data_IF_231562830387
#
_entry.id   IF_231562830387
#
_cell.length_a   1.000
_cell.length_b   1.000
_cell.length_c   1.000
_cell.angle_alpha   90.00
_cell.angle_beta   90.00
_cell.angle_gamma   90.00
#
_symmetry.space_group_name_H-M   'P 1'
#
loop_
_entity.id
_entity.type
_entity.pdbx_description
1 polymer ?
#
# COMPACT_ATOMS: atom_id res chain seq x y z
N UNK A 1 -13.44 40.14 41.73
CA UNK A 1 -13.98 40.24 40.54
C UNK A 1 -13.30 38.92 39.24
N UNK A 2 -13.57 37.77 38.85
CA UNK A 2 -13.26 37.01 38.12
C UNK A 2 -13.28 37.68 36.62
N UNK A 3 -12.19 37.28 36.00
CA UNK A 3 -12.49 37.22 34.61
C UNK A 3 -13.21 35.94 34.05
N UNK A 4 -13.63 36.07 32.84
CA UNK A 4 -14.26 34.89 32.43
C UNK A 4 -13.42 34.46 30.88
N UNK A 5 -14.23 33.18 31.00
CA UNK A 5 -13.06 32.40 30.38
C UNK A 5 -14.01 32.75 28.54
N UNK A 6 -13.45 33.46 27.40
CA UNK A 6 -13.92 33.05 26.24
C UNK A 6 -13.93 31.68 25.77
N UNK A 7 -14.94 31.30 24.80
CA UNK A 7 -14.77 30.06 24.52
C UNK A 7 -13.53 29.86 23.42
N UNK A 8 -13.11 29.53 22.81
CA UNK A 8 -12.26 29.05 21.75
C UNK A 8 -12.75 28.49 20.60
N UNK A 9 -14.01 29.22 19.49
CA UNK A 9 -14.37 28.53 18.73
C UNK A 9 -13.57 27.88 17.47
N UNK A 10 -13.83 26.21 17.34
CA UNK A 10 -13.71 25.50 16.64
C UNK A 10 -13.16 26.08 15.19
N UNK A 11 -11.45 26.06 14.82
CA UNK A 11 -11.63 26.24 13.25
C UNK A 11 -11.77 25.03 12.61
N UNK A 12 -12.15 24.94 11.28
CA UNK A 12 -12.03 23.42 10.40
C UNK A 12 -10.31 23.53 10.30
N UNK A 13 -10.02 22.40 10.89
CA UNK A 13 -8.74 21.56 10.31
C UNK A 13 -9.09 22.05 9.17
N UNK A 14 -8.39 22.91 8.13
CA UNK A 14 -8.25 22.61 6.50
C UNK A 14 -6.96 22.09 6.20
N UNK A 15 -7.57 20.46 6.10
CA UNK A 15 -6.27 19.86 6.00
C UNK A 15 -5.37 20.02 4.37
N UNK A 16 -4.54 21.12 5.15
CA UNK A 16 -3.39 21.72 4.21
C UNK A 16 -3.08 20.31 3.61
N UNK A 17 -2.51 20.37 2.06
CA UNK A 17 -2.27 19.84 1.41
C UNK A 17 -0.30 19.93 2.09
N UNK A 18 -0.21 18.72 2.84
CA UNK A 18 1.28 18.54 3.74
C UNK A 18 2.07 18.58 2.87
N UNK A 19 2.53 19.02 1.29
CA UNK A 19 3.48 18.99 0.33
C UNK A 19 4.18 17.81 0.08
N UNK A 20 3.84 16.79 0.55
CA UNK A 20 4.65 15.30 1.04
C UNK A 20 4.38 14.94 -1.02
N UNK A 21 5.54 14.36 -1.32
CA UNK A 21 5.61 13.64 -2.55
C UNK A 21 5.41 12.55 -2.61
N UNK A 22 3.84 11.99 -3.02
CA UNK A 22 3.16 10.95 -3.07
C UNK A 22 3.19 10.80 -4.18
N UNK A 23 3.90 9.55 -4.53
CA UNK A 23 4.14 8.59 -5.73
C UNK A 23 2.77 7.43 -5.93
N UNK A 24 2.67 7.14 -7.43
CA UNK A 24 1.00 5.97 -7.24
C UNK A 24 1.63 4.63 -6.98
N UNK A 25 1.23 4.15 -6.94
CA UNK A 25 1.30 2.40 -6.35
C UNK A 25 2.50 1.63 -7.59
N UNK A 26 1.98 2.36 -8.64
CA UNK A 26 2.81 1.55 -9.78
C UNK A 26 4.11 1.66 -9.52
N UNK A 27 4.71 2.93 -9.71
CA UNK A 27 5.96 3.49 -9.13
C UNK A 27 6.16 3.11 -7.81
N UNK A 28 5.75 3.26 -6.49
CA UNK A 28 6.29 2.47 -5.59
C UNK A 28 6.73 1.16 -5.74
N UNK A 29 6.14 0.47 -6.35
CA UNK A 29 6.18 -0.69 -6.41
C UNK A 29 7.30 -1.25 -7.51
N UNK A 30 8.08 -0.34 -8.59
CA UNK A 30 8.72 -0.46 -9.31
C UNK A 30 10.58 0.07 -8.76
N UNK A 31 10.12 0.83 -7.37
CA UNK A 31 11.11 0.88 -6.62
C UNK A 31 11.49 -0.40 -6.11
N UNK A 32 9.91 -0.80 -5.18
CA UNK A 32 10.13 -2.20 -4.64
C UNK A 32 10.57 -3.63 -5.08
N UNK A 33 10.45 -3.37 -6.46
CA UNK A 33 10.96 -4.31 -7.36
C UNK A 33 13.00 -4.33 -7.59
N UNK A 34 13.40 -2.45 -8.02
CA UNK A 34 14.53 -2.94 -7.97
C UNK A 34 15.26 -2.86 -7.03
N UNK A 35 14.82 -2.40 -5.61
CA UNK A 35 15.52 -3.38 -4.80
C UNK A 35 15.01 -4.87 -3.79
N UNK A 36 14.88 -5.67 -5.14
CA UNK A 36 14.48 -7.23 -4.66
C UNK A 36 13.60 -7.33 -3.72
N UNK A 37 12.03 -6.06 -3.81
CA UNK A 37 10.96 -6.40 -3.01
C UNK A 37 10.33 -7.40 -3.67
N UNK A 38 9.60 -8.63 -3.50
CA UNK A 38 8.79 -9.31 -4.25
C UNK A 38 7.40 -8.24 -4.52
N UNK A 39 6.73 -8.16 -5.76
CA UNK A 39 5.75 -7.25 -5.84
C UNK A 39 5.48 -8.42 -7.17
N UNK A 40 3.55 -8.51 -7.37
CA UNK A 40 3.24 -9.58 -8.23
C UNK A 40 3.67 -8.64 -9.40
N UNK A 41 3.70 -9.57 -10.78
CA UNK A 41 4.02 -8.85 -12.20
C UNK A 41 2.64 -8.05 -12.22
N UNK A 42 3.07 -6.77 -13.29
CA UNK A 42 2.03 -6.08 -13.41
C UNK A 42 2.47 -5.16 -14.74
N UNK A 43 1.38 -4.55 -15.37
CA UNK A 43 1.71 -3.64 -16.77
C UNK A 43 0.85 -2.07 -16.16
N UNK A 44 1.16 -1.10 -16.30
CA UNK A 44 0.54 0.32 -16.25
C UNK A 44 0.24 0.33 -18.16
N UNK A 45 -0.89 1.07 -17.70
CA UNK A 45 -2.17 0.57 -18.87
C UNK A 45 -2.79 1.86 -18.76
N UNK A 46 -3.02 2.81 -19.88
CA UNK A 46 -4.25 3.76 -20.07
C UNK A 46 -5.34 3.73 -21.58
N UNK A 47 -5.44 2.47 -21.64
CA UNK A 47 -6.28 2.54 -22.76
C UNK A 47 -7.05 1.52 -22.48
N UNK A 48 -8.03 1.18 -22.90
CA UNK A 48 -8.68 -0.74 -22.78
C UNK A 48 -7.95 -1.52 -23.63
N UNK A 49 -7.94 -1.50 -24.63
CA UNK A 49 -7.18 -1.98 -25.10
C UNK A 49 -5.77 -2.84 -25.16
N UNK A 50 -5.08 -2.02 -24.33
CA UNK A 50 -3.99 -2.10 -23.77
C UNK A 50 -4.30 -2.80 -22.28
N UNK A 51 -5.19 -2.42 -21.60
CA UNK A 51 -5.57 -3.63 -20.22
C UNK A 51 -5.97 -5.25 -20.61
N UNK A 52 -6.37 -5.28 -22.00
CA UNK A 52 -6.73 -6.85 -22.71
C UNK A 52 -5.59 -7.11 -22.66
N UNK A 53 -4.33 -6.79 -23.46
CA UNK A 53 -3.10 -7.06 -24.63
C UNK A 53 -2.35 -7.23 -22.59
N UNK A 54 -2.52 -6.42 -21.46
CA UNK A 54 -1.04 -6.58 -20.20
C UNK A 54 -1.91 -8.04 -19.92
N UNK A 55 -3.61 -8.45 -19.66
CA UNK A 55 -3.83 -9.22 -19.44
C UNK A 55 -3.74 -10.65 -20.08
N UNK A 56 -3.18 -10.54 -21.07
CA UNK A 56 -2.74 -11.83 -22.04
C UNK A 56 -1.33 -12.13 -21.81
N UNK A 57 -0.82 -10.93 -22.18
CA UNK A 57 1.03 -10.87 -21.81
C UNK A 57 1.28 -11.43 -20.02
N UNK A 58 0.53 -11.65 -19.10
CA UNK A 58 0.58 -12.04 -18.16
C UNK A 58 0.22 -13.45 -17.87
N UNK A 59 -0.33 -13.80 -18.94
CA UNK A 59 -0.64 -15.59 -19.19
C UNK A 59 -2.00 -15.97 -18.51
N UNK A 60 -3.05 -15.25 -18.72
CA UNK A 60 -4.58 -15.14 -18.04
C UNK A 60 -4.65 -15.73 -16.95
N UNK A 61 -5.39 -16.92 -16.00
CA UNK A 61 -6.12 -16.79 -15.46
C UNK A 61 -6.83 -15.84 -14.77
N UNK A 62 -6.52 -15.20 -13.21
CA UNK A 62 -7.11 -14.05 -12.66
C UNK A 62 -5.98 -13.16 -12.89
N UNK A 63 -6.70 -12.16 -12.82
CA UNK A 63 -5.42 -10.95 -13.18
C UNK A 63 -6.27 -9.65 -12.03
N UNK A 64 -6.16 -8.24 -11.42
CA UNK A 64 -6.64 -7.37 -11.22
C UNK A 64 -6.07 -6.06 -11.63
N UNK A 65 -7.57 -5.38 -11.64
CA UNK A 65 -7.24 -4.55 -12.40
C UNK A 65 -7.17 -3.53 -11.07
N UNK A 66 -6.50 -1.98 -11.25
CA UNK A 66 -6.31 -1.19 -10.12
C UNK A 66 -6.39 -0.17 -10.44
N UNK A 67 -7.09 1.14 -10.24
CA UNK A 67 -7.10 2.53 -10.33
C UNK A 67 -5.80 2.93 -9.63
N UNK A 68 -5.11 4.15 -10.72
CA UNK A 68 -3.74 4.77 -10.42
C UNK A 68 -4.22 6.53 -9.93
N UNK A 69 -4.11 6.44 -8.43
CA UNK A 69 -4.91 7.77 -7.80
C UNK A 69 -4.05 7.49 -6.66
N UNK A 70 -3.83 8.91 -6.62
CA UNK A 70 -3.03 9.53 -5.08
C UNK A 70 -4.27 9.43 -3.79
N UNK A 71 -4.83 7.92 -3.91
CA UNK A 71 -5.60 7.89 -2.47
C UNK A 71 -5.46 6.23 -2.43
N UNK A 72 -5.65 6.34 -0.88
CA UNK A 72 -5.89 4.87 -0.72
C UNK A 72 -7.99 4.44 -0.59
N UNK A 73 -7.87 3.40 -0.38
CA UNK A 73 -9.04 2.72 -0.03
C UNK A 73 -9.99 2.83 -1.20
N UNK A 74 -9.48 2.82 -2.30
CA UNK A 74 -9.42 2.28 -3.61
C UNK A 74 -10.65 0.94 -3.97
N UNK A 75 -10.58 0.02 -3.61
CA UNK A 75 -11.26 -1.12 -3.38
C UNK A 75 -12.82 -0.93 -2.74
N UNK A 76 -12.71 0.00 -2.11
CA UNK A 76 -14.08 0.14 -1.30
C UNK A 76 -14.71 1.53 -2.37
N UNK A 77 -13.80 2.20 -2.89
CA UNK A 77 -14.18 3.53 -3.51
C UNK A 77 -14.87 3.06 -4.85
N UNK A 78 -15.81 3.90 -4.89
CA UNK A 78 -17.06 3.68 -6.03
C UNK A 78 -16.93 5.34 -7.81
N UNK A 79 -16.45 4.73 -8.69
CA UNK A 79 -17.03 5.67 -9.60
C UNK A 79 -18.02 6.55 -9.22
N UNK A 80 -18.07 7.84 -9.69
CA UNK A 80 -19.19 8.72 -9.16
C UNK A 80 -20.33 8.64 -9.85
N UNK A 81 -19.89 8.14 -11.21
CA UNK A 81 -20.91 8.21 -12.40
C UNK A 81 -21.76 5.98 -12.53
N UNK A 82 -20.46 5.40 -11.84
CA UNK A 82 -21.01 4.64 -12.10
C UNK A 82 -20.56 3.60 -10.06
N UNK A 83 -21.30 3.97 -9.64
CA UNK A 83 -21.80 3.39 -7.84
C UNK A 83 -21.20 2.26 -7.88
N UNK A 84 -21.76 1.15 -8.72
CA UNK A 84 -21.51 -0.50 -8.31
C UNK A 84 -19.98 -0.73 -9.29
N UNK A 85 -18.79 0.65 -9.90
CA UNK A 85 -18.06 0.08 -10.59
C UNK A 85 -16.59 0.51 -9.16
N UNK A 86 -16.00 -0.22 -8.72
CA UNK A 86 -14.97 -0.16 -7.61
C UNK A 86 -13.63 0.41 -8.38
N UNK A 87 -12.67 0.88 -7.76
CA UNK A 87 -11.31 1.07 -8.56
C UNK A 87 -10.11 0.10 -8.26
N UNK A 88 -10.66 -1.36 -7.82
CA UNK A 88 -10.26 -2.46 -7.94
C UNK A 88 -11.10 -3.48 -8.14
N UNK A 89 -10.62 -4.16 -9.22
CA UNK A 89 -11.42 -5.37 -9.87
C UNK A 89 -10.34 -6.02 -10.15
N UNK A 90 -11.21 -7.63 -10.08
CA UNK A 90 -10.60 -8.94 -10.47
C UNK A 90 -11.34 -9.29 -11.92
N UNK A 91 -10.46 -9.56 -13.08
CA UNK A 91 -10.56 -9.93 -13.73
C UNK A 91 -9.88 -11.46 -14.22
N UNK A 92 -10.82 -11.97 -15.90
CA UNK A 92 -10.46 -13.34 -15.65
C UNK A 92 -10.76 -13.56 -17.28
N UNK A 93 -10.65 -12.72 -18.09
CA UNK A 93 -10.47 -12.43 -19.56
C UNK A 93 -10.03 -11.26 -20.32
N UNK A 94 -9.56 -11.35 -21.51
CA UNK A 94 -9.07 -10.13 -21.75
C UNK A 94 -10.22 -8.84 -22.05
N UNK A 95 -11.15 -9.33 -22.29
CA UNK A 95 -12.15 -8.26 -22.67
C UNK A 95 -12.89 -8.26 -20.84
N UNK A 96 -13.09 -8.91 -19.94
CA UNK A 96 -13.20 -8.31 -18.89
C UNK A 96 -12.40 -7.31 -18.39
N UNK A 97 -11.06 -7.51 -18.96
CA UNK A 97 -10.11 -6.25 -19.00
C UNK A 97 -9.91 -4.89 -19.57
N UNK A 98 -10.67 -5.19 -20.64
CA UNK A 98 -10.80 -4.10 -21.56
C UNK A 98 -12.12 -3.29 -20.93
N UNK A 99 -13.18 -4.10 -20.69
CA UNK A 99 -14.57 -3.43 -20.27
C UNK A 99 -14.25 -2.55 -19.08
N UNK A 100 -13.66 -3.55 -18.05
CA UNK A 100 -13.51 -2.78 -16.68
C UNK A 100 -12.34 -1.84 -17.05
N UNK A 101 -11.48 -1.54 -17.66
CA UNK A 101 -10.37 -0.33 -18.19
C UNK A 101 -11.60 0.61 -18.38
N UNK A 102 -12.09 0.46 -19.63
CA UNK A 102 -13.30 1.80 -20.74
C UNK A 102 -14.27 2.08 -19.15
N UNK A 103 -14.19 1.32 -18.25
CA UNK A 103 -15.68 1.70 -17.24
C UNK A 103 -14.65 2.65 -15.54
N UNK A 104 -13.34 2.44 -16.14
CA UNK A 104 -12.65 3.15 -15.02
C UNK A 104 -11.78 4.23 -15.74
N UNK A 105 -11.22 4.26 -16.64
CA UNK A 105 -10.50 5.28 -17.51
C UNK A 105 -11.09 6.73 -17.87
N UNK A 106 -10.46 7.88 -17.55
CA UNK A 106 -11.36 8.84 -17.61
C UNK A 106 -12.43 9.37 -16.56
N UNK A 107 -12.55 8.27 -15.65
CA UNK A 107 -14.13 8.71 -14.97
C UNK A 107 -13.75 9.36 -13.37
N UNK A 108 -14.48 9.64 -12.47
CA UNK A 108 -14.08 10.08 -11.37
C UNK A 108 -14.01 8.95 -10.08
N UNK A 109 -13.23 8.60 -9.33
CA UNK A 109 -13.12 7.61 -8.26
C UNK A 109 -13.08 8.03 -6.85
N UNK A 110 -14.19 7.87 -6.26
CA UNK A 110 -14.85 8.51 -4.51
C UNK A 110 -14.02 7.78 -3.90
N UNK A 111 -13.32 7.92 -3.19
CA UNK A 111 -13.15 7.12 -1.63
C UNK A 111 -12.95 8.26 -0.52
N UNK A 112 -12.62 7.47 0.48
CA UNK A 112 -13.03 8.11 2.04
C UNK A 112 -11.09 9.16 2.14
N UNK A 113 -10.41 9.06 1.25
CA UNK A 113 -9.44 9.98 1.37
C UNK A 113 -9.35 10.95 0.14
N UNK A 114 -9.52 10.80 -0.76
CA UNK A 114 -10.54 11.85 -1.79
C UNK A 114 -11.49 12.56 -1.57
N UNK A 115 -12.45 12.39 -0.91
CA UNK A 115 -13.54 12.82 -0.48
C UNK A 115 -14.64 13.16 -1.67
N UNK A 116 -15.16 13.42 -1.30
CA UNK A 116 -17.13 13.72 -2.80
C UNK A 116 -15.93 14.33 -3.42
N UNK A 117 -14.95 15.04 -3.97
CA UNK A 117 -14.66 15.63 -5.17
C UNK A 117 -13.54 14.64 -6.05
N UNK A 118 -12.95 13.43 -5.22
CA UNK A 118 -12.58 11.90 -6.31
C UNK A 118 -11.53 12.46 -7.00
N UNK A 119 -11.25 11.65 -7.49
CA UNK A 119 -10.07 12.25 -8.37
C UNK A 119 -10.02 11.57 -9.60
N UNK A 120 -9.95 11.84 -10.80
CA UNK A 120 -10.19 11.18 -12.31
C UNK A 120 -8.92 10.36 -12.56
N UNK A 121 -9.39 8.67 -12.62
CA UNK A 121 -8.41 7.98 -13.34
C UNK A 121 -7.75 8.09 -14.44
N UNK A 122 -6.51 8.43 -14.56
CA UNK A 122 -5.79 8.20 -15.84
C UNK A 122 -4.95 7.22 -16.06
N UNK A 123 -4.65 6.41 -15.14
CA UNK A 123 -3.97 5.05 -15.30
C UNK A 123 -4.45 4.02 -14.45
N UNK A 124 -4.53 2.70 -15.42
CA UNK A 124 -4.61 1.52 -14.51
C UNK A 124 -3.48 0.81 -14.38
N UNK A 125 -3.51 0.09 -13.03
CA UNK A 125 -2.42 -1.35 -13.04
C UNK A 125 -3.15 -2.48 -13.63
N UNK A 126 -2.91 -3.44 -14.04
CA UNK A 126 -3.20 -4.74 -14.55
C UNK A 126 -2.24 -5.55 -13.75
N UNK A 127 -2.65 -6.22 -13.18
CA UNK A 127 -1.40 -6.98 -11.81
C UNK A 127 -2.13 -8.60 -12.05
N UNK A 128 -0.96 -9.25 -12.09
CA UNK A 128 -1.11 -10.75 -11.86
C UNK A 128 -2.16 -10.90 -10.52
N UNK A 129 -2.79 -12.02 -10.43
CA UNK A 129 -3.78 -12.43 -9.42
C UNK A 129 -2.56 -13.20 -8.32
N UNK A 130 -2.51 -13.76 -7.60
CA UNK A 130 -2.17 -14.58 -6.33
C UNK A 130 -3.27 -15.27 -5.59
N UNK A 131 -2.89 -16.55 -4.99
CA UNK A 131 -3.58 -17.03 -4.15
C UNK A 131 -3.39 -16.72 -2.67
N UNK A 132 -3.82 -16.06 -1.80
CA UNK A 132 -3.72 -15.60 -0.45
C UNK A 132 -4.06 -16.49 0.62
N UNK A 133 -3.15 -16.96 1.68
CA UNK A 133 -3.03 -17.44 2.47
C UNK A 133 -3.34 -17.22 4.00
N UNK A 134 -2.77 -15.65 3.87
CA UNK A 134 -2.59 -14.74 4.72
C UNK A 134 -2.40 -13.17 5.04
N UNK A 135 -2.91 -12.53 5.15
CA UNK A 135 -3.21 -10.77 4.71
C UNK A 135 -2.16 -10.33 6.07
N UNK A 136 -1.18 -9.69 5.76
CA UNK A 136 -0.14 -8.81 6.75
C UNK A 136 0.39 -7.40 6.58
N UNK A 137 0.66 -6.53 7.31
CA UNK A 137 0.78 -5.14 7.48
C UNK A 137 2.10 -5.68 7.88
N UNK A 138 2.95 -4.44 6.82
CA UNK A 138 4.49 -3.87 6.99
C UNK A 138 4.27 -2.29 6.64
N UNK A 139 4.41 -1.82 7.94
CA UNK A 139 4.79 -0.21 7.05
C UNK A 139 6.46 0.40 8.34
N UNK A 140 6.71 1.53 8.13
CA UNK A 140 8.26 2.29 8.12
C UNK A 140 8.02 3.68 8.10
N UNK A 141 7.80 4.03 9.46
CA UNK A 141 7.78 5.15 9.42
C UNK A 141 9.31 6.07 10.60
N UNK A 142 9.15 7.09 10.42
CA UNK A 142 10.14 7.40 11.54
C UNK A 142 9.25 8.01 13.09
N UNK A 143 10.06 7.46 14.01
CA UNK A 143 9.62 7.50 15.36
C UNK A 143 10.74 9.09 16.13
N UNK A 144 9.66 10.24 16.19
CA UNK A 144 10.42 11.71 16.26
C UNK A 144 10.61 11.40 18.03
N UNK A 145 10.11 10.44 18.60
CA UNK A 145 10.60 10.65 20.40
C UNK A 145 11.73 10.24 19.91
N UNK A 146 12.11 8.46 19.59
CA UNK A 146 13.20 8.41 19.40
C UNK A 146 14.68 8.10 18.38
N UNK A 147 14.27 9.45 16.95
CA UNK A 147 14.61 10.07 16.14
C UNK A 147 15.37 8.93 14.94
N UNK A 148 14.53 7.31 15.16
CA UNK A 148 14.83 6.42 14.80
C UNK A 148 13.85 5.68 13.66
N UNK A 149 13.89 5.30 12.18
CA UNK A 149 12.72 4.53 11.33
C UNK A 149 13.06 3.72 12.15
N UNK A 150 11.42 3.50 12.24
CA UNK A 150 10.79 2.26 13.04
C UNK A 150 9.73 1.34 12.05
N UNK A 151 9.44 0.00 12.17
CA UNK A 151 9.26 -0.77 11.17
C UNK A 151 8.01 -1.61 12.26
N UNK A 152 6.84 -1.20 11.40
CA UNK A 152 5.68 -1.65 12.08
C UNK A 152 5.04 -2.25 11.36
N UNK A 153 4.77 -3.66 11.70
CA UNK A 153 4.06 -5.00 11.81
C UNK A 153 3.06 -5.31 11.97
N UNK A 154 1.81 -6.23 11.42
CA UNK A 154 1.17 -6.59 12.15
C UNK A 154 0.43 -7.73 11.29
N UNK A 155 -0.32 -8.89 11.71
CA UNK A 155 -1.03 -10.27 11.57
C UNK A 155 -1.88 -10.01 11.05
N UNK A 156 -2.65 -8.53 10.78
CA UNK A 156 -3.88 -7.84 10.64
C UNK A 156 -3.41 -6.92 9.67
N UNK A 157 -3.58 -7.46 8.00
CA UNK A 157 -3.19 -6.41 6.65
C UNK A 157 -4.81 -6.62 6.23
N UNK A 158 -5.13 -6.04 5.20
CA UNK A 158 -5.59 -5.42 4.44
C UNK A 158 -6.96 -4.51 5.02
N UNK A 159 -6.47 -3.82 6.05
CA UNK A 159 -7.07 -2.94 6.70
C UNK A 159 -6.46 -1.95 7.17
N UNK A 160 -7.15 -0.63 7.73
CA UNK A 160 -6.51 0.38 8.17
C UNK A 160 -5.86 0.08 9.59
N UNK A 161 -4.60 0.52 9.54
CA UNK A 161 -3.77 0.46 10.45
C UNK A 161 -4.12 0.88 12.25
N UNK A 162 -4.46 2.18 11.48
CA UNK A 162 -5.00 2.79 12.84
C UNK A 162 -6.46 2.35 13.69
N UNK A 163 -6.85 1.73 12.78
CA UNK A 163 -8.07 0.94 13.61
C UNK A 163 -7.29 -0.21 14.28
N UNK A 164 -6.87 -0.81 13.50
CA UNK A 164 -6.34 -2.26 14.10
C UNK A 164 -5.34 -1.71 15.53
N UNK A 165 -4.37 -0.58 15.66
CA UNK A 165 -4.52 0.03 16.68
C UNK A 165 -5.51 0.33 17.92
N UNK A 166 -6.19 0.94 17.26
CA UNK A 166 -6.89 1.24 18.58
C UNK A 166 -7.97 -0.16 18.92
N UNK A 167 -8.28 -0.92 18.27
CA UNK A 167 -9.15 -2.29 18.41
C UNK A 167 -8.61 -3.50 19.66
N UNK A 168 -7.11 -3.78 18.67
CA UNK A 168 -5.73 -4.77 19.41
C UNK A 168 -4.61 -3.63 18.83
N UNK A 169 -4.15 -3.00 19.97
CA UNK A 169 -3.02 -2.23 20.28
C UNK A 169 -1.41 -3.64 20.16
N UNK A 170 -1.80 -4.88 21.16
CA UNK A 170 -1.14 -5.63 21.12
C UNK A 170 -0.35 -6.74 19.90
N UNK A 171 -1.45 -6.37 18.42
CA UNK A 171 -1.26 -7.34 17.14
C UNK A 171 -0.38 -5.75 16.48
N UNK A 172 0.20 -5.13 17.07
CA UNK A 172 1.02 -4.07 16.40
C UNK A 172 2.94 -4.52 17.21
N UNK A 173 3.25 -4.48 16.50
CA UNK A 173 4.96 -5.19 16.57
C UNK A 173 5.45 -3.70 15.84
N UNK A 174 6.77 -3.36 16.78
CA UNK A 174 7.06 -2.22 16.58
C UNK A 174 8.61 -2.69 16.79
N UNK A 175 9.65 -2.35 15.49
CA UNK A 175 11.35 -2.46 15.56
C UNK A 175 11.97 -1.72 15.29
N UNK A 176 12.36 -0.55 16.01
CA UNK A 176 13.14 0.53 15.77
C UNK A 176 14.85 0.15 14.40
N UNK A 177 15.10 0.51 13.81
CA UNK A 177 16.38 0.08 13.35
C UNK A 177 17.42 1.26 12.73
N UNK A 178 18.66 1.05 12.96
CA UNK A 178 19.58 2.18 12.49
C UNK A 178 19.67 2.09 11.33
N UNK A 179 19.77 3.77 10.96
CA UNK A 179 20.14 3.52 9.22
C UNK A 179 20.78 2.91 8.77
N UNK A 180 22.24 2.98 9.17
CA UNK A 180 23.42 2.35 8.61
C UNK A 180 23.46 1.03 8.74
N UNK A 181 22.67 0.82 10.11
CA UNK A 181 23.07 -0.73 10.07
C UNK A 181 22.02 -1.53 9.23
N UNK A 182 20.98 -0.90 9.12
CA UNK A 182 19.56 -1.79 8.75
C UNK A 182 19.06 -2.59 9.41
N UNK A 183 18.12 -3.39 9.46
CA UNK A 183 16.68 -4.15 10.40
C UNK A 183 18.01 -5.54 10.24
N UNK A 184 18.25 -5.87 11.52
CA UNK A 184 19.47 -7.05 12.07
C UNK A 184 18.30 -8.65 11.62
N UNK A 185 19.02 -9.55 11.37
CA UNK A 185 18.99 -11.00 11.26
C UNK A 185 17.55 -11.13 12.19
N UNK A 186 18.06 -11.18 13.51
CA UNK A 186 17.63 -11.42 14.83
C UNK A 186 16.16 -10.89 14.92
N UNK A 187 15.89 -9.66 14.90
CA UNK A 187 14.51 -8.93 14.59
C UNK A 187 13.84 -9.51 13.53
N UNK A 188 14.41 -9.73 12.47
CA UNK A 188 13.69 -10.73 11.61
C UNK A 188 12.72 -11.20 12.13
N UNK A 189 13.69 -12.81 12.77
CA UNK A 189 13.06 -13.65 13.49
C UNK A 189 12.05 -13.58 14.11
N UNK A 190 12.60 -12.34 14.97
CA UNK A 190 11.61 -12.13 16.34
C UNK A 190 9.90 -11.97 15.69
N UNK A 191 9.90 -11.00 14.51
CA UNK A 191 8.45 -10.45 13.81
C UNK A 191 8.12 -11.74 12.72
N UNK A 192 8.76 -12.48 12.28
CA UNK A 192 8.45 -13.21 11.54
C UNK A 192 7.58 -14.41 12.29
N UNK A 193 8.05 -14.72 13.86
CA UNK A 193 7.31 -15.72 14.89
C UNK A 193 6.18 -14.59 15.47
N UNK A 194 6.51 -14.06 15.40
CA UNK A 194 4.79 -13.03 15.71
C UNK A 194 3.79 -12.70 15.12
N UNK A 195 4.21 -12.37 13.95
CA UNK A 195 3.27 -13.02 12.49
C UNK A 195 3.18 -14.18 12.41
N UNK A 196 3.44 -15.36 13.22
CA UNK A 196 3.08 -16.70 12.76
C UNK A 196 3.12 -16.82 11.17
N UNK A 197 4.53 -16.38 10.89
CA UNK A 197 5.12 -17.43 9.45
C UNK A 197 5.60 -18.75 9.81
N UNK A 198 5.29 -19.30 8.68
CA UNK A 198 6.18 -20.79 9.02
C UNK A 198 7.13 -20.59 8.68
N UNK A 199 8.16 -21.60 8.96
CA UNK A 199 9.40 -21.51 9.35
C UNK A 199 10.46 -21.43 7.95
N UNK A 200 9.64 -22.26 6.52
CA UNK A 200 10.15 -21.81 5.67
C UNK A 200 9.76 -20.65 4.51
N UNK A 201 8.94 -19.78 5.47
CA UNK A 201 8.75 -18.16 4.56
C UNK A 201 9.95 -17.21 5.94
N UNK A 202 10.64 -18.07 6.60
CA UNK A 202 11.21 -16.90 7.32
C UNK A 202 12.77 -16.43 6.80
N UNK A 203 13.26 -16.95 5.61
CA UNK A 203 14.28 -16.84 5.17
C UNK A 203 13.49 -16.03 3.62
N UNK A 204 12.41 -15.77 3.49
CA UNK A 204 11.49 -14.60 2.50
C UNK A 204 11.55 -13.19 3.19
N UNK A 205 10.75 -13.63 4.23
CA UNK A 205 10.89 -12.39 5.21
C UNK A 205 11.58 -11.68 5.70
N UNK A 206 13.29 -12.54 5.75
CA UNK A 206 14.29 -11.95 6.20
C UNK A 206 14.84 -10.76 4.79
N UNK A 207 15.20 -11.26 3.58
CA UNK A 207 14.88 -10.64 2.51
C UNK A 207 13.86 -9.48 2.37
N UNK A 208 12.64 -9.94 2.53
CA UNK A 208 11.59 -9.10 2.34
C UNK A 208 12.07 -7.57 3.46
N UNK A 209 11.69 -7.42 4.54
CA UNK A 209 11.55 -6.85 5.31
C UNK A 209 13.23 -6.14 5.54
N UNK A 210 14.44 -6.32 5.08
CA UNK A 210 15.05 -5.78 5.09
C UNK A 210 15.64 -4.99 3.66
N UNK A 211 14.98 -5.32 2.50
CA UNK A 211 15.08 -4.61 1.71
C UNK A 211 14.26 -3.41 1.79
N UNK A 212 12.88 -3.63 2.38
CA UNK A 212 11.86 -2.49 2.45
C UNK A 212 12.72 -1.42 3.26
N UNK A 213 13.33 -1.77 4.72
CA UNK A 213 14.26 -0.78 5.20
C UNK A 213 15.20 -0.56 4.60
N UNK A 214 15.88 -0.84 3.19
CA UNK A 214 16.76 0.00 2.65
C UNK A 214 15.90 0.92 1.71
N UNK A 215 14.88 0.25 1.29
CA UNK A 215 13.84 1.47 0.37
C UNK A 215 13.86 2.68 1.13
N UNK A 216 13.36 2.69 2.68
CA UNK A 216 12.99 3.39 3.08
C UNK A 216 14.35 4.96 3.52
N UNK A 217 15.35 4.25 3.77
CA UNK A 217 16.61 5.10 3.90
C UNK A 217 17.05 5.18 2.58
N UNK A 218 17.38 4.55 1.68
CA UNK A 218 17.89 4.92 0.36
C UNK A 218 17.32 5.94 -0.49
N UNK A 219 15.66 6.11 -0.08
CA UNK A 219 15.07 6.99 -1.54
C UNK A 219 14.25 7.96 0.15
N UNK A 220 14.64 8.62 0.77
CA UNK A 220 14.50 9.40 2.23
C UNK A 220 13.33 9.00 1.77
N UNK A 221 12.45 8.08 2.57
CA UNK A 221 10.90 8.53 2.71
C UNK A 221 10.48 8.79 4.03
N UNK A 222 9.75 9.43 4.17
CA UNK A 222 8.59 9.80 5.31
C UNK A 222 7.70 8.51 5.49
N UNK A 223 7.27 7.30 4.52
CA UNK A 223 6.32 6.52 4.59
C UNK A 223 6.67 5.77 3.67
N UNK A 224 6.80 4.33 4.19
CA UNK A 224 6.54 3.20 3.36
C UNK A 224 5.57 2.11 4.04
N UNK A 225 4.28 2.32 3.03
CA UNK A 225 3.37 0.99 3.62
C UNK A 225 3.16 0.02 2.81
N UNK A 226 3.18 -1.74 2.76
CA UNK A 226 2.86 -2.05 2.10
C UNK A 226 1.41 -3.13 2.72
N UNK A 227 0.23 -3.14 2.11
CA UNK A 227 -0.85 -3.27 2.84
C UNK A 227 -2.05 -3.53 2.06
N UNK A 228 -2.17 -4.67 1.60
CA UNK A 228 -1.48 -5.76 2.25
C UNK A 228 -0.14 -6.65 1.98
N UNK A 229 0.30 -6.92 3.00
CA UNK A 229 1.43 -7.98 2.54
C UNK A 229 1.03 -8.90 2.91
N UNK A 230 1.37 -10.19 1.89
CA UNK A 230 0.49 -11.14 1.60
C UNK A 230 1.21 -12.36 1.82
N UNK A 231 1.42 -13.36 2.55
CA UNK A 231 2.01 -14.90 2.35
C UNK A 231 0.61 -15.45 0.84
N UNK A 232 1.69 -16.15 0.32
CA UNK A 232 1.05 -16.96 -1.02
C UNK A 232 0.55 -18.65 -0.87
N UNK A 233 0.15 -19.17 -1.04
CA UNK A 233 -0.21 -20.39 -1.24
C UNK A 233 1.33 -21.09 -1.38
N UNK A 234 2.08 -20.57 -2.36
CA UNK A 234 3.53 -21.09 -2.55
C UNK A 234 4.79 -20.71 -1.14
N UNK A 235 4.03 -20.22 -0.32
CA UNK A 235 5.43 -19.42 0.79
C UNK A 235 6.09 -18.41 0.08
N UNK A 236 5.53 -17.69 -0.79
CA UNK A 236 6.26 -16.44 -1.07
C UNK A 236 5.61 -15.04 -0.46
N UNK A 237 6.27 -13.93 0.15
CA UNK A 237 5.92 -13.06 0.35
C UNK A 237 5.48 -11.60 -0.51
N UNK A 238 4.99 -11.36 -0.95
CA UNK A 238 4.40 -10.32 -2.03
C UNK A 238 3.87 -8.64 -1.27
N UNK A 239 4.46 -7.83 -2.18
CA UNK A 239 3.82 -6.73 -1.33
C UNK A 239 2.63 -6.38 -2.51
N UNK A 240 0.94 -6.62 -2.29
CA UNK A 240 0.25 -6.48 -2.92
C UNK A 240 -0.54 -5.03 -3.22
N UNK A 241 -0.22 -4.21 -2.16
CA UNK A 241 -0.36 -3.01 -2.55
C UNK A 241 0.53 -2.08 -1.54
N UNK A 242 1.03 -1.33 -2.56
CA UNK A 242 2.35 -0.12 -1.87
C UNK A 242 2.27 1.28 -1.84
N UNK A 243 2.17 1.71 -0.59
CA UNK A 243 2.84 3.24 -0.77
C UNK A 243 3.85 3.97 -0.26
N UNK A 244 4.55 4.67 -0.95
CA UNK A 244 5.50 5.51 -0.10
C UNK A 244 5.59 6.66 -0.90
N UNK A 245 5.89 7.27 0.83
CA UNK A 245 5.76 9.30 0.36
C UNK A 245 7.37 9.50 0.73
N UNK A 246 8.16 10.67 -0.33
CA UNK A 246 9.10 10.76 0.20
C UNK A 246 9.26 12.09 0.64
N UNK A 247 10.70 11.86 1.82
CA UNK A 247 10.76 13.47 2.28
C UNK A 247 10.70 14.56 1.60
N UNK A 248 10.27 15.42 2.05
CA UNK A 248 10.11 16.95 0.61
C UNK A 248 11.89 17.74 0.95
N UNK A 249 12.37 17.31 1.95
CA UNK A 249 13.53 18.20 2.47
C UNK A 249 14.89 17.00 2.11
N UNK A 250 14.01 16.06 1.30
CA UNK A 250 15.69 15.38 0.93
C UNK A 250 15.83 15.69 -0.36
#
# INVERSE_FOLDING_TARGET
>A
CRPTASPCDGMPHDRANDGSMKIHEYQAKQILRDAGVAVPRGMVVDTPQAAANAYAALGGGTAVVKAQIHAGGRGKGAVKEEPEQHGVQIVRSSEEAARTASRLLGHTLITVQTGPAGQVVRRLLVEQGCQITQELYAGIVVDRAEALPVLVVSAQGGMDIEQVAAASPESIFREPFHPDAGLRSFQVRKLAKRLGLPAAASRRAETFLKSLCRVFVRHDCSLVEVNPLVLTADGELLALDAKITLDDNA
#
